data_IF_542809050774
#
_entry.id   IF_542809050774
#
_cell.length_a   1.000
_cell.length_b   1.000
_cell.length_c   1.000
_cell.angle_alpha   90.00
_cell.angle_beta   90.00
_cell.angle_gamma   90.00
#
_symmetry.space_group_name_H-M   'P 1'
#
loop_
_entity.id
_entity.type
_entity.pdbx_description
1 polymer ?
#
# COMPACT_ATOMS: atom_id res chain seq x y z
N UNK A 1 11.42 -9.50 -1.54
CA UNK A 1 10.73 -8.47 -0.97
C UNK A 1 9.92 -9.09 -0.46
N UNK A 2 9.56 -8.14 1.09
CA UNK A 2 9.12 -8.52 2.47
C UNK A 2 7.61 -8.76 2.10
N UNK A 3 6.80 -9.82 3.14
CA UNK A 3 5.64 -10.11 3.05
C UNK A 3 4.81 -9.26 4.03
N UNK A 4 4.07 -9.00 3.42
CA UNK A 4 3.05 -8.26 4.28
C UNK A 4 1.79 -9.08 4.35
N UNK A 5 0.86 -8.53 5.10
CA UNK A 5 -0.69 -8.75 5.28
C UNK A 5 -1.61 -7.37 5.28
N UNK A 6 -2.19 -7.45 4.42
CA UNK A 6 -2.99 -5.78 4.45
C UNK A 6 -4.89 -6.40 4.64
N UNK A 7 -5.03 -5.28 5.85
CA UNK A 7 -6.40 -5.85 6.68
C UNK A 7 -7.17 -4.29 6.18
N UNK A 8 -8.27 -4.28 6.24
CA UNK A 8 -9.62 -3.13 6.50
C UNK A 8 -9.58 -2.33 7.62
N UNK A 9 -9.04 -0.78 7.37
CA UNK A 9 -9.01 -0.16 8.32
C UNK A 9 -10.34 -0.30 9.35
N UNK A 10 -11.68 -0.05 8.66
CA UNK A 10 -12.87 -0.06 8.96
C UNK A 10 -13.13 -1.18 10.24
N UNK A 11 -12.85 -2.93 9.55
CA UNK A 11 -13.50 -3.65 10.34
C UNK A 11 -12.30 -5.01 10.74
N UNK A 12 -11.05 -4.37 10.49
CA UNK A 12 -9.84 -5.32 10.57
C UNK A 12 -9.82 -6.86 9.38
N UNK A 13 -10.52 -6.70 8.69
CA UNK A 13 -10.89 -7.79 7.90
C UNK A 13 -9.35 -7.85 7.02
N UNK A 14 -8.97 -9.20 6.88
CA UNK A 14 -8.03 -9.82 5.99
C UNK A 14 -8.55 -9.67 4.49
N UNK A 15 -7.39 -8.73 3.96
CA UNK A 15 -8.25 -8.69 2.52
C UNK A 15 -6.80 -9.49 1.71
N UNK A 16 -5.85 -9.61 1.84
CA UNK A 16 -5.00 -9.73 0.90
C UNK A 16 -3.52 -9.87 1.47
N UNK A 17 -2.66 -10.83 0.83
CA UNK A 17 -0.88 -10.66 0.95
C UNK A 17 -0.71 -9.43 0.22
N UNK A 18 0.38 -9.06 0.19
CA UNK A 18 1.11 -7.91 -0.03
C UNK A 18 2.54 -8.05 0.24
N UNK A 19 3.04 -7.98 -1.07
CA UNK A 19 4.51 -7.57 -1.53
C UNK A 19 4.34 -5.62 -0.74
N UNK A 20 5.32 -5.36 -0.10
CA UNK A 20 5.96 -3.75 0.42
C UNK A 20 7.38 -3.78 0.07
N UNK A 21 7.63 -2.97 -0.10
CA UNK A 21 8.97 -1.47 -0.49
C UNK A 21 8.92 -0.83 -0.06
N UNK A 22 9.82 -0.17 1.26
CA UNK A 22 9.72 1.02 1.86
C UNK A 22 11.04 1.62 0.93
N UNK A 23 10.44 2.80 -0.09
CA UNK A 23 11.34 3.62 -0.77
C UNK A 23 11.90 4.25 0.34
N UNK A 24 11.68 4.96 1.43
CA UNK A 24 11.84 5.96 2.49
C UNK A 24 11.47 5.70 3.61
N UNK A 25 12.24 5.34 4.74
CA UNK A 25 11.84 5.29 5.73
C UNK A 25 12.10 6.54 6.85
N UNK A 26 11.51 6.94 8.09
CA UNK A 26 11.96 7.93 8.73
C UNK A 26 10.88 8.10 9.97
N UNK A 27 11.96 8.81 10.73
CA UNK A 27 11.03 7.80 12.34
C UNK A 27 9.58 8.23 12.42
N UNK A 28 8.82 8.94 11.88
CA UNK A 28 7.38 9.22 11.80
C UNK A 28 6.42 9.13 10.63
N UNK A 29 7.24 8.35 8.98
CA UNK A 29 6.32 8.37 8.06
C UNK A 29 7.10 7.56 7.68
N UNK A 30 6.35 6.35 6.48
CA UNK A 30 6.88 5.58 5.61
C UNK A 30 6.07 5.98 4.31
N UNK A 31 6.89 6.11 3.20
CA UNK A 31 6.51 5.83 2.03
C UNK A 31 7.07 4.72 1.20
N UNK A 32 6.66 3.90 0.17
CA UNK A 32 6.66 2.85 -1.07
C UNK A 32 6.04 2.73 -1.76
N UNK A 33 6.19 1.37 -1.95
CA UNK A 33 5.27 0.59 -3.31
C UNK A 33 5.06 -0.83 -2.68
N UNK A 34 3.21 -1.24 -2.74
CA UNK A 34 2.81 -2.42 -2.38
C UNK A 34 2.63 -2.55 -3.57
N UNK A 35 2.22 -3.89 -3.25
CA UNK A 35 2.24 -4.82 -4.98
C UNK A 35 1.43 -6.20 -4.02
N UNK A 36 0.23 -5.97 -4.51
CA UNK A 36 -1.01 -7.28 -3.81
C UNK A 36 -0.41 -8.49 -4.85
N UNK A 37 -0.31 -9.43 -3.76
CA UNK A 37 -0.04 -10.90 -4.22
C UNK A 37 -1.56 -11.54 -4.87
N UNK A 38 -2.35 -10.92 -4.17
CA UNK A 38 -3.90 -11.78 -5.14
C UNK A 38 -4.43 -10.41 -5.61
N UNK A 39 -4.84 -10.71 -6.66
CA UNK A 39 -5.74 -10.03 -7.13
C UNK A 39 -7.08 -9.16 -6.62
N UNK A 40 -7.00 -8.63 -5.71
CA UNK A 40 -7.81 -7.98 -4.69
C UNK A 40 -8.60 -6.14 -5.26
N UNK A 41 -9.53 -6.33 -5.13
CA UNK A 41 -10.25 -5.02 -4.87
C UNK A 41 -10.22 -3.66 -3.77
N UNK A 42 -9.06 -3.40 -3.96
CA UNK A 42 -9.12 -2.21 -2.55
C UNK A 42 -9.85 -1.04 -3.01
N UNK A 43 -10.65 -0.06 -2.59
CA UNK A 43 -10.67 1.29 -2.69
C UNK A 43 -10.02 1.86 -2.70
N UNK A 44 -9.67 2.80 -3.76
CA UNK A 44 -8.50 4.02 -3.86
C UNK A 44 -9.23 5.14 -2.80
N UNK A 45 -7.93 5.19 -2.02
CA UNK A 45 -7.91 6.03 -1.00
C UNK A 45 -8.19 5.92 0.51
N UNK A 46 -8.40 5.04 0.41
CA UNK A 46 -9.17 4.31 1.64
C UNK A 46 -7.54 4.04 3.01
N UNK A 47 -8.22 4.48 3.71
CA UNK A 47 -7.41 3.53 5.20
C UNK A 47 -7.33 1.93 5.19
N UNK A 48 -5.87 1.66 5.44
CA UNK A 48 -5.77 0.05 5.40
C UNK A 48 -4.89 0.22 6.58
N UNK A 49 -4.66 -1.15 7.11
CA UNK A 49 -3.89 -1.52 8.00
C UNK A 49 -2.85 -2.52 7.07
N UNK A 50 -1.69 -2.52 7.57
CA UNK A 50 -0.77 -3.20 6.93
C UNK A 50 0.44 -3.87 8.13
N UNK A 51 0.04 -5.11 8.01
CA UNK A 51 0.73 -6.16 8.92
C UNK A 51 2.19 -6.70 8.58
N UNK A 52 3.50 -6.17 8.73
CA UNK A 52 4.62 -6.41 8.37
C UNK A 52 5.00 -8.02 9.15
N UNK A 53 6.23 -8.17 8.47
CA UNK A 53 6.45 -9.64 8.78
C UNK A 53 7.53 -9.45 10.06
N UNK A 54 7.99 -8.50 10.73
CA UNK A 54 8.33 -8.31 12.21
C UNK A 54 7.04 -8.09 12.98
N UNK A 55 5.56 -8.71 12.93
CA UNK A 55 4.38 -8.23 13.41
C UNK A 55 3.53 -6.71 13.61
N UNK A 56 4.81 -6.01 13.03
CA UNK A 56 4.35 -4.76 13.66
C UNK A 56 3.09 -3.99 12.62
N UNK A 57 2.27 -3.53 12.81
CA UNK A 57 0.95 -2.72 12.50
C UNK A 57 1.11 -1.77 12.15
N UNK A 58 1.09 -1.22 10.99
CA UNK A 58 1.31 0.48 10.02
C UNK A 58 -0.22 0.75 9.64
N UNK A 59 -0.69 1.54 9.92
CA UNK A 59 -1.77 2.43 9.17
C UNK A 59 -1.33 3.01 8.25
N UNK A 60 -1.67 2.94 6.89
CA UNK A 60 -1.35 3.23 5.39
C UNK A 60 -2.77 3.70 4.72
N UNK A 61 -2.50 4.99 4.51
CA UNK A 61 -3.37 5.35 2.71
C UNK A 61 -3.33 4.66 1.57
N UNK A 62 -3.44 4.29 1.24
CA UNK A 62 -3.39 3.16 -0.46
C UNK A 62 -3.97 3.51 -1.54
N UNK A 63 -2.96 4.53 -2.26
CA UNK A 63 -3.60 5.25 -3.79
C UNK A 63 -3.02 4.35 -4.80
N UNK A 64 -3.87 4.06 -5.32
CA UNK A 64 -3.53 3.15 -6.33
C UNK A 64 -2.79 4.42 -7.22
N UNK A 65 -1.68 3.71 -8.26
CA UNK A 65 -0.52 4.86 -9.05
C UNK A 65 -1.49 4.62 -10.04
N UNK A 66 -2.25 5.26 -10.17
CA UNK A 66 -2.77 5.93 -11.75
C UNK A 66 -1.65 5.97 -12.70
N UNK A 67 -1.17 5.28 -13.64
CA UNK A 67 -0.14 6.14 -14.41
C UNK A 67 -1.03 7.39 -15.15
N UNK A 68 -0.85 8.05 -14.81
CA UNK A 68 -1.52 9.62 -15.44
C UNK A 68 0.14 9.51 -16.64
N UNK A 69 -0.63 9.08 -17.68
CA UNK A 69 0.42 9.61 -18.93
C UNK A 69 0.44 11.15 -19.05
N UNK A 70 1.50 11.70 -18.70
CA UNK A 70 1.95 13.23 -18.79
C UNK A 70 2.31 12.94 -20.48
N UNK A 71 0.95 13.33 -21.22
CA UNK A 71 1.16 13.69 -22.93
C UNK A 71 1.88 14.96 -22.27
N UNK A 72 3.17 15.12 -22.48
CA UNK A 72 3.54 16.07 -23.00
C UNK A 72 3.50 16.18 -24.48
N UNK A 73 2.46 17.55 -24.37
CA UNK A 73 2.33 18.25 -25.75
C UNK A 73 3.57 19.02 -25.67
N UNK A 74 4.62 19.86 -25.96
CA UNK A 74 4.98 20.80 -25.91
C UNK A 74 4.24 22.13 -27.04
N UNK A 75 4.04 22.97 -26.23
CA UNK A 75 3.62 24.58 -26.61
C UNK A 75 4.27 24.76 -27.97
#
# INVERSE_FOLDING_TARGET
MPIGKLYQSSDEKFIAVVNYQFQHESENRWWGELTLVDYVRIKDGSGYLLELEDSRRARCSLKKRVNRAVTSLPP
#
